data_IF_317603907151
#
_entry.id   IF_317603907151
#
_cell.length_a   1.000
_cell.length_b   1.000
_cell.length_c   1.000
_cell.angle_alpha   90.00
_cell.angle_beta   90.00
_cell.angle_gamma   90.00
#
_symmetry.space_group_name_H-M   'P 1'
#
loop_
_entity.id
_entity.type
_entity.pdbx_description
1 polymer ?
#
# COMPACT_ATOMS: atom_id res chain seq x y z
N UNK A 1 3.02 17.03 -32.56
CA UNK A 1 3.98 16.07 -31.83
C UNK A 1 4.52 16.36 -30.21
N UNK A 2 4.54 17.51 -29.69
CA UNK A 2 4.41 17.85 -28.78
C UNK A 2 3.11 17.23 -27.31
N UNK A 3 2.01 17.44 -27.96
CA UNK A 3 1.00 16.85 -27.66
C UNK A 3 0.49 15.29 -27.62
N UNK A 4 1.31 14.52 -28.08
CA UNK A 4 1.79 13.12 -27.68
C UNK A 4 2.40 12.65 -27.12
N UNK A 5 3.54 13.35 -26.71
CA UNK A 5 4.47 13.27 -25.36
C UNK A 5 3.85 13.38 -24.25
N UNK A 6 3.28 14.65 -24.15
CA UNK A 6 2.10 15.07 -23.41
C UNK A 6 1.28 14.12 -22.28
N UNK A 7 0.57 12.96 -23.54
CA UNK A 7 -0.68 12.45 -23.75
C UNK A 7 0.00 10.67 -23.01
N UNK A 8 1.59 10.37 -23.15
CA UNK A 8 2.08 9.78 -22.66
C UNK A 8 2.70 9.40 -21.52
N UNK A 9 2.86 10.78 -21.45
CA UNK A 9 3.34 11.11 -19.90
C UNK A 9 1.99 10.88 -18.57
N UNK A 10 1.07 11.21 -18.99
CA UNK A 10 -0.20 11.32 -18.65
C UNK A 10 -0.72 10.02 -18.55
N UNK A 11 -0.52 9.11 -19.45
CA UNK A 11 -0.99 7.88 -19.02
C UNK A 11 0.43 6.99 -18.02
N UNK A 12 1.43 7.22 -18.38
CA UNK A 12 2.81 6.30 -17.77
C UNK A 12 2.24 7.10 -15.80
N UNK A 13 2.05 8.45 -15.57
CA UNK A 13 1.67 8.81 -14.28
C UNK A 13 0.03 8.29 -13.99
N UNK A 14 -0.72 8.25 -14.49
CA UNK A 14 -2.08 7.19 -14.00
C UNK A 14 -2.00 5.50 -14.18
N UNK A 15 -0.57 4.92 -14.76
CA UNK A 15 -0.65 3.62 -14.38
C UNK A 15 0.00 3.53 -13.03
N UNK A 16 0.88 4.52 -12.50
CA UNK A 16 2.15 4.68 -11.43
C UNK A 16 0.74 5.37 -10.35
N UNK A 17 0.28 5.62 -10.30
CA UNK A 17 -0.61 6.60 -9.19
C UNK A 17 -2.11 5.53 -9.50
N UNK A 18 -2.09 4.52 -10.26
CA UNK A 18 -3.37 3.74 -10.39
C UNK A 18 -3.39 2.98 -8.85
N UNK A 19 -5.03 3.05 -8.33
CA UNK A 19 -5.35 3.07 -6.61
C UNK A 19 -5.35 1.50 -6.70
N UNK A 20 -4.89 0.70 -6.09
CA UNK A 20 -4.67 -0.75 -5.58
C UNK A 20 -6.02 -1.09 -5.24
N UNK A 21 -6.73 -1.74 -6.44
CA UNK A 21 -8.08 -2.55 -5.79
C UNK A 21 -7.96 -3.04 -5.52
N UNK A 22 -7.31 -4.09 -4.47
CA UNK A 22 -7.19 -5.07 -3.53
C UNK A 22 -6.22 -5.04 -2.77
N UNK A 23 -6.58 -5.84 -1.59
CA UNK A 23 -5.65 -5.61 -0.70
C UNK A 23 -4.49 -7.01 -0.63
N UNK A 24 -2.86 -6.89 -0.67
CA UNK A 24 -2.27 -8.30 -0.76
C UNK A 24 -2.33 -9.29 0.07
N UNK A 25 -2.70 -9.08 1.83
CA UNK A 25 -2.57 -9.99 2.55
C UNK A 25 -4.30 -10.94 2.57
N UNK A 26 -5.60 -10.07 2.17
CA UNK A 26 -6.46 -10.54 2.40
C UNK A 26 -7.36 -10.67 1.78
N UNK A 27 -6.94 -9.98 0.15
CA UNK A 27 -7.38 -10.09 -1.10
C UNK A 27 -8.51 -9.12 -1.21
N UNK A 28 -9.40 -8.58 0.12
CA UNK A 28 -10.65 -7.81 0.17
C UNK A 28 -10.26 -6.59 -1.27
N UNK A 29 -11.28 -6.10 -1.84
CA UNK A 29 -11.19 -4.85 -2.75
C UNK A 29 -11.14 -3.94 -1.55
N UNK A 30 -10.32 -2.90 -1.83
CA UNK A 30 -9.95 -1.66 -1.25
C UNK A 30 -10.94 -0.67 -1.87
N UNK A 31 -12.03 -0.17 -0.85
CA UNK A 31 -13.09 1.00 -1.55
C UNK A 31 -12.67 2.11 -1.64
N UNK A 32 -11.85 2.74 -0.52
CA UNK A 32 -11.70 4.16 -0.03
C UNK A 32 -10.40 4.12 0.62
N UNK A 33 -9.92 3.86 1.18
CA UNK A 33 -8.49 4.03 1.86
C UNK A 33 -7.81 2.96 1.82
N UNK A 34 -6.04 3.19 1.58
CA UNK A 34 -5.31 2.32 1.21
C UNK A 34 -4.14 2.39 2.11
N UNK A 35 -3.15 1.51 2.64
CA UNK A 35 -2.10 1.84 3.46
C UNK A 35 -1.02 1.10 2.66
N UNK A 36 0.33 1.66 2.59
CA UNK A 36 1.41 1.11 1.83
C UNK A 36 2.11 0.94 3.32
N UNK A 37 2.68 -0.50 2.84
CA UNK A 37 3.32 -1.07 3.89
C UNK A 37 4.41 -1.88 3.05
N UNK A 38 5.38 -1.93 3.77
CA UNK A 38 6.93 -2.39 3.04
C UNK A 38 7.16 -3.34 4.46
N UNK A 39 6.73 -4.98 3.47
CA UNK A 39 6.99 -6.06 4.38
C UNK A 39 7.86 -7.39 3.55
N UNK A 40 9.04 -7.54 4.11
CA UNK A 40 10.44 -8.40 3.45
C UNK A 40 10.61 -7.52 2.40
N UNK A 41 11.30 -6.62 2.19
CA UNK A 41 11.29 -5.90 1.37
C UNK A 41 10.93 -5.13 0.11
N UNK A 42 9.07 -5.83 0.01
CA UNK A 42 8.32 -5.81 -0.95
C UNK A 42 7.32 -4.74 -0.33
N UNK A 43 7.42 -3.53 -1.25
CA UNK A 43 5.48 -2.69 -0.96
C UNK A 43 4.34 -3.31 -1.23
N UNK A 44 3.36 -3.43 -0.09
CA UNK A 44 2.73 -4.34 0.19
C UNK A 44 1.58 -3.40 0.27
N UNK A 45 0.11 -3.27 -0.59
CA UNK A 45 -0.79 -2.74 0.01
C UNK A 45 -1.73 -3.56 0.93
N UNK A 46 -2.21 -2.15 1.67
CA UNK A 46 -3.28 -3.12 2.97
C UNK A 46 -4.26 -2.66 3.12
N UNK A 47 -4.91 -2.86 3.13
CA UNK A 47 -6.94 -2.50 3.43
C UNK A 47 -6.46 -2.05 4.84
N UNK A 48 -7.97 -0.78 5.20
CA UNK A 48 -8.10 -0.42 6.84
C UNK A 48 -7.56 -1.83 7.62
N UNK A 49 -8.81 -3.21 7.68
CA UNK A 49 -8.52 -3.93 8.95
C UNK A 49 -7.33 -4.68 8.85
N UNK A 50 -6.59 -4.88 7.31
CA UNK A 50 -5.00 -5.37 7.49
C UNK A 50 -4.28 -4.48 8.45
N UNK A 51 -3.86 -3.44 8.14
CA UNK A 51 -3.30 -2.21 8.14
C UNK A 51 -3.24 -2.22 10.14
N UNK A 52 -4.48 -2.39 11.15
CA UNK A 52 -4.68 -2.18 12.33
C UNK A 52 -4.22 -3.49 12.51
N UNK A 53 -3.95 -4.53 12.10
CA UNK A 53 -3.48 -5.63 12.74
C UNK A 53 -2.06 -5.63 12.44
N UNK A 54 -1.38 -5.27 11.54
CA UNK A 54 -0.26 -4.84 11.38
C UNK A 54 0.42 -3.98 12.68
N UNK A 55 0.13 -3.13 12.62
CA UNK A 55 0.41 -1.86 13.74
C UNK A 55 0.00 -2.54 14.96
N UNK A 56 -1.03 -3.37 15.14
CA UNK A 56 -0.81 -4.10 16.68
C UNK A 56 0.45 -4.72 17.07
N UNK A 57 0.58 -5.53 15.62
CA UNK A 57 2.17 -6.47 15.61
C UNK A 57 3.05 -5.43 16.04
N UNK A 58 3.98 -4.67 14.69
CA UNK A 58 4.95 -3.67 15.08
C UNK A 58 4.67 -3.30 16.54
N UNK A 59 3.32 -2.56 17.46
CA UNK A 59 3.46 -2.15 18.39
C UNK A 59 3.99 -3.25 19.77
N UNK A 60 3.20 -4.50 19.19
CA UNK A 60 3.56 -5.37 20.23
C UNK A 60 5.42 -6.07 20.40
N UNK A 61 5.40 -6.45 19.25
CA UNK A 61 6.93 -6.25 18.82
C UNK A 61 7.93 -5.32 19.45
N UNK A 62 7.60 -3.84 19.18
CA UNK A 62 8.50 -3.01 19.59
C UNK A 62 8.19 -3.19 21.80
N UNK A 63 6.84 -3.37 22.19
CA UNK A 63 7.26 -3.05 23.65
C UNK A 63 7.64 -4.35 24.17
N UNK A 64 7.42 -5.63 23.68
CA UNK A 64 8.48 -6.84 23.79
C UNK A 64 9.61 -6.54 23.95
N UNK A 65 10.54 -6.24 22.73
CA UNK A 65 11.89 -5.60 22.44
C UNK A 65 12.54 -4.76 23.54
N UNK A 66 11.66 -3.55 24.83
CA UNK A 66 11.97 -3.02 25.05
C UNK A 66 11.68 -3.76 26.76
N UNK A 67 10.33 -4.21 26.63
CA UNK A 67 10.20 -4.86 28.11
C UNK A 67 10.28 -6.51 28.55
N UNK A 68 10.57 -7.19 27.53
CA UNK A 68 10.44 -8.43 27.09
C UNK A 68 11.98 -8.89 27.63
#
# INVERSE_FOLDING_TARGET
MEWLVAIIIFVIIGVIFGKPSSCSICGQSIKKTYYKWTIDEKKQTLCPKCNSQMERKVSKEAFNRRFG
#
